data_IF_679740264278
#
_entry.id   IF_679740264278
#
_cell.length_a   1.000
_cell.length_b   1.000
_cell.length_c   1.000
_cell.angle_alpha   90.00
_cell.angle_beta   90.00
_cell.angle_gamma   90.00
#
_symmetry.space_group_name_H-M   'P 1'
#
loop_
_entity.id
_entity.type
_entity.pdbx_description
1 polymer ?
#
# COMPACT_ATOMS: atom_id res chain seq x y z
N UNK A 1 -1.77 -12.78 -14.90
CA UNK A 1 -3.06 -13.57 -15.80
C UNK A 1 -4.09 -12.64 -16.35
N UNK A 2 -4.38 -11.81 -15.79
CA UNK A 2 -5.32 -10.21 -15.74
C UNK A 2 -5.19 -9.43 -17.19
N UNK A 3 -3.47 -9.60 -17.82
CA UNK A 3 -3.46 -8.48 -18.92
C UNK A 3 -3.62 -9.28 -20.06
N UNK A 4 -3.18 -10.56 -19.81
CA UNK A 4 -3.75 -11.74 -20.54
C UNK A 4 -5.11 -11.55 -21.24
N UNK A 5 -6.08 -11.28 -20.38
CA UNK A 5 -7.28 -11.40 -20.60
C UNK A 5 -8.04 -10.27 -21.02
N UNK A 6 -7.43 -8.82 -20.67
CA UNK A 6 -7.47 -7.49 -20.80
C UNK A 6 -6.66 -7.71 -22.53
N UNK A 7 -6.18 -8.02 -23.20
CA UNK A 7 -5.38 -8.21 -24.23
C UNK A 7 -6.61 -9.17 -24.89
N UNK A 8 -6.76 -10.00 -25.15
CA UNK A 8 -7.91 -11.08 -25.86
C UNK A 8 -9.01 -10.14 -25.84
N UNK A 9 -9.49 -9.50 -24.97
CA UNK A 9 -10.66 -9.39 -24.77
C UNK A 9 -10.48 -7.62 -26.00
N UNK A 10 -9.66 -7.09 -25.82
CA UNK A 10 -8.99 -6.00 -26.77
C UNK A 10 -8.99 -6.30 -28.68
N UNK A 11 -8.41 -7.16 -28.36
CA UNK A 11 -7.85 -7.76 -29.90
C UNK A 11 -9.08 -8.47 -30.37
N UNK A 12 -10.36 -8.50 -30.11
CA UNK A 12 -11.52 -9.07 -30.53
C UNK A 12 -11.79 -7.71 -31.46
N UNK A 13 -11.48 -6.63 -31.55
CA UNK A 13 -12.37 -5.55 -31.78
C UNK A 13 -10.53 -4.41 -32.66
N UNK A 14 -9.39 -4.37 -31.50
CA UNK A 14 -8.39 -3.79 -32.76
C UNK A 14 -7.55 -4.57 -32.52
N UNK A 15 -6.72 -4.20 -33.49
CA UNK A 15 -5.46 -5.14 -34.11
C UNK A 15 -4.19 -4.52 -33.53
N UNK A 16 -4.35 -3.27 -32.93
CA UNK A 16 -2.80 -2.24 -32.26
C UNK A 16 -3.50 -1.78 -31.14
N UNK A 17 -2.79 -2.39 -30.53
CA UNK A 17 -3.08 -1.82 -29.03
C UNK A 17 -1.93 -2.02 -28.08
N UNK A 18 -1.88 -1.21 -26.93
CA UNK A 18 -0.73 -0.92 -25.77
C UNK A 18 -1.76 -1.02 -24.51
N UNK A 19 -1.05 -1.78 -23.42
CA UNK A 19 -1.73 -1.75 -22.13
C UNK A 19 -0.47 -1.37 -21.21
N UNK A 20 -0.31 -0.02 -20.85
CA UNK A 20 0.72 0.40 -20.06
C UNK A 20 0.58 0.70 -18.70
N UNK A 21 1.44 1.05 -17.86
CA UNK A 21 1.62 1.78 -16.46
C UNK A 21 1.42 3.32 -17.03
N UNK A 22 0.76 4.33 -16.09
CA UNK A 22 1.44 5.80 -15.84
C UNK A 22 2.50 6.13 -15.88
N UNK A 23 3.67 5.39 -15.68
CA UNK A 23 5.38 5.41 -15.70
C UNK A 23 5.60 5.41 -16.92
N UNK A 24 5.17 4.44 -18.07
CA UNK A 24 5.49 3.98 -19.25
C UNK A 24 5.94 2.41 -19.34
N UNK A 25 6.04 1.90 -18.41
CA UNK A 25 6.00 0.10 -18.27
C UNK A 25 4.99 -0.06 -18.80
N UNK A 26 5.40 -1.37 -20.21
CA UNK A 26 4.49 -1.84 -21.37
C UNK A 26 4.12 -3.32 -20.43
N UNK A 27 2.51 -3.29 -20.02
CA UNK A 27 2.31 -4.87 -19.48
C UNK A 27 2.30 -5.71 -20.98
N UNK A 28 1.50 -5.22 -21.90
CA UNK A 28 1.16 -6.04 -23.33
C UNK A 28 1.39 -5.02 -24.55
N UNK A 29 1.81 -5.37 -25.66
CA UNK A 29 1.22 -4.66 -26.84
C UNK A 29 1.65 -5.10 -27.86
N UNK A 30 0.93 -4.71 -28.85
CA UNK A 30 1.22 -5.48 -30.26
C UNK A 30 1.60 -4.56 -31.33
N UNK A 31 1.94 -3.15 -30.84
CA UNK A 31 2.88 -1.67 -31.17
C UNK A 31 4.02 -2.64 -31.15
N UNK A 32 5.11 -2.11 -31.73
CA UNK A 32 6.32 -2.04 -31.54
C UNK A 32 7.01 -1.53 -30.54
N UNK A 33 7.82 -1.48 -29.74
CA UNK A 33 8.04 -1.15 -28.26
C UNK A 33 9.16 0.34 -28.28
N UNK A 34 9.61 0.49 -29.54
CA UNK A 34 10.61 1.22 -30.37
C UNK A 34 10.21 2.47 -30.21
N UNK A 35 8.34 2.22 -31.01
CA UNK A 35 7.37 3.52 -31.54
C UNK A 35 6.90 4.02 -29.89
N UNK A 36 6.69 3.45 -28.85
CA UNK A 36 6.30 3.16 -27.26
C UNK A 36 7.06 4.18 -26.53
N UNK A 37 8.32 3.49 -26.43
CA UNK A 37 9.28 4.13 -25.92
C UNK A 37 9.68 5.94 -26.62
N UNK A 38 9.41 5.71 -27.25
CA UNK A 38 9.81 7.44 -28.05
C UNK A 38 8.88 7.93 -27.84
N UNK A 39 7.21 7.39 -28.08
CA UNK A 39 5.77 8.43 -27.87
C UNK A 39 5.82 8.65 -26.22
N UNK A 40 5.85 7.36 -25.78
CA UNK A 40 5.46 7.58 -24.04
C UNK A 40 6.37 8.92 -23.58
N UNK A 41 6.88 9.22 -22.88
CA UNK A 41 7.60 10.20 -22.86
C UNK A 41 7.17 11.65 -23.58
N UNK A 42 6.76 12.18 -24.41
CA UNK A 42 5.48 13.32 -24.90
C UNK A 42 4.20 12.91 -24.53
N UNK A 43 3.68 11.61 -24.03
CA UNK A 43 2.01 11.33 -23.82
C UNK A 43 2.17 11.37 -22.17
N UNK A 44 3.57 11.26 -21.25
CA UNK A 44 3.38 10.88 -19.58
C UNK A 44 3.15 12.52 -19.68
N UNK A 45 3.33 13.94 -19.79
CA UNK A 45 2.74 15.43 -19.20
C UNK A 45 1.15 15.16 -19.85
N UNK A 46 0.74 14.62 -21.21
CA UNK A 46 -0.67 14.46 -21.41
C UNK A 46 -1.61 13.59 -20.33
N UNK A 47 -0.75 12.49 -20.00
CA UNK A 47 -1.69 11.13 -19.40
C UNK A 47 -1.74 11.62 -17.83
N UNK A 48 -0.74 12.30 -17.06
CA UNK A 48 -0.76 12.50 -15.70
C UNK A 48 -1.71 13.70 -15.38
N UNK A 49 -1.81 14.72 -16.09
CA UNK A 49 -3.19 15.87 -15.89
C UNK A 49 -4.30 16.05 -16.75
N UNK A 50 -4.43 15.55 -17.63
CA UNK A 50 -5.45 15.98 -18.65
C UNK A 50 -6.23 14.90 -18.90
N UNK A 51 -6.30 13.72 -18.95
CA UNK A 51 -7.15 12.45 -18.85
C UNK A 51 -7.50 12.35 -17.49
N UNK A 52 -9.00 12.61 -17.32
CA UNK A 52 -9.66 12.01 -16.01
C UNK A 52 -9.68 10.32 -16.25
N UNK A 53 -9.41 9.43 -15.00
CA UNK A 53 -10.07 7.66 -14.70
C UNK A 53 -11.23 7.54 -15.38
N UNK A 54 -11.74 6.70 -16.27
CA UNK A 54 -12.60 6.58 -16.89
C UNK A 54 -12.89 6.88 -18.42
N UNK A 55 -12.08 7.89 -19.08
CA UNK A 55 -12.21 9.19 -19.41
C UNK A 55 -10.92 8.22 -20.82
N UNK A 56 -11.42 9.00 -22.25
CA UNK A 56 -10.60 8.66 -23.42
C UNK A 56 -10.30 10.28 -24.01
N UNK A 57 -9.02 9.85 -24.53
CA UNK A 57 -8.40 11.08 -25.51
C UNK A 57 -8.64 10.61 -26.62
N UNK A 58 -9.34 11.24 -27.72
CA UNK A 58 -9.35 10.80 -29.22
C UNK A 58 -7.83 11.72 -30.17
N UNK A 59 -7.14 11.50 -30.73
CA UNK A 59 -6.25 11.93 -31.53
C UNK A 59 -6.35 10.99 -33.35
N UNK A 60 -6.79 11.00 -33.77
CA UNK A 60 -6.96 9.53 -34.62
C UNK A 60 -5.57 10.01 -35.04
N UNK A 61 -5.53 8.62 -35.69
CA UNK A 61 -5.22 7.04 -35.36
C UNK A 61 -4.99 6.93 -33.82
N UNK A 62 -4.57 7.75 -33.02
CA UNK A 62 -4.18 7.35 -31.71
C UNK A 62 -5.75 7.71 -30.45
N UNK A 63 -5.88 6.80 -29.87
CA UNK A 63 -6.97 7.22 -28.86
C UNK A 63 -5.80 6.37 -27.31
N UNK A 64 -6.49 7.24 -26.59
CA UNK A 64 -5.89 6.78 -25.18
C UNK A 64 -6.77 6.83 -24.23
N UNK A 65 -7.15 5.29 -23.80
CA UNK A 65 -8.00 5.47 -22.49
C UNK A 65 -7.35 4.74 -20.99
N UNK A 66 -8.04 6.10 -19.96
CA UNK A 66 -7.13 5.99 -18.83
C UNK A 66 -8.00 4.87 -17.84
N UNK A 67 -7.92 3.99 -18.06
CA UNK A 67 -8.54 2.29 -17.07
C UNK A 67 -8.58 2.73 -15.59
N UNK A 68 -7.81 3.29 -15.16
CA UNK A 68 -7.29 3.36 -13.83
C UNK A 68 -6.62 4.82 -13.29
N UNK A 69 -6.13 5.61 -12.46
CA UNK A 69 -5.44 6.16 -12.26
C UNK A 69 -3.76 5.73 -12.55
N UNK A 70 -3.23 4.53 -12.90
CA UNK A 70 -2.08 4.01 -13.54
C UNK A 70 -2.55 3.22 -14.50
N UNK A 71 -3.39 2.63 -15.05
CA UNK A 71 -3.31 1.66 -16.07
C UNK A 71 -4.06 2.62 -17.33
N UNK A 72 -3.30 2.33 -18.38
CA UNK A 72 -3.68 2.70 -19.68
C UNK A 72 -3.63 2.25 -21.06
N UNK A 73 -4.86 2.30 -21.26
CA UNK A 73 -4.92 1.42 -22.88
C UNK A 73 -4.78 2.61 -24.02
N UNK A 74 -3.74 2.58 -24.89
CA UNK A 74 -3.74 3.06 -25.92
C UNK A 74 -4.29 2.31 -27.35
N UNK A 75 -5.05 2.95 -28.21
CA UNK A 75 -4.95 2.20 -29.17
C UNK A 75 -4.37 2.94 -30.55
N UNK A 76 -4.00 1.99 -31.62
CA UNK A 76 -3.41 2.67 -33.05
C UNK A 76 -5.11 2.22 -34.11
N UNK A 77 -6.07 3.31 -34.42
CA UNK A 77 -6.93 2.75 -34.61
C UNK A 77 -7.41 3.86 -35.82
N UNK A 78 -8.54 3.60 -36.92
CA UNK A 78 -9.18 4.32 -37.50
C UNK A 78 -10.54 4.03 -37.44
N UNK A 79 -11.14 3.45 -36.60
CA UNK A 79 -12.52 2.95 -35.93
C UNK A 79 -13.18 4.23 -35.37
N UNK A 80 -14.57 3.99 -35.89
CA UNK A 80 -15.66 4.98 -35.33
C UNK A 80 -15.09 5.05 -34.00
N UNK A 81 -16.00 6.59 -33.31
CA UNK A 81 -15.55 6.79 -31.88
C UNK A 81 -16.14 6.26 -30.60
N UNK A 82 -17.48 6.45 -31.70
CA UNK A 82 -18.63 5.42 -30.79
C UNK A 82 -18.67 3.90 -30.48
N UNK A 83 -17.71 2.95 -31.28
CA UNK A 83 -17.54 1.64 -31.47
C UNK A 83 -16.20 1.71 -30.42
N UNK A 84 -15.36 2.76 -30.52
CA UNK A 84 -13.89 2.70 -29.76
C UNK A 84 -14.54 2.71 -27.82
N UNK A 85 -15.42 3.60 -27.90
CA UNK A 85 -16.26 4.07 -26.92
C UNK A 85 -17.21 2.82 -26.08
N UNK A 86 -17.89 2.56 -26.78
CA UNK A 86 -18.53 0.82 -26.35
C UNK A 86 -17.61 0.04 -25.77
N UNK A 87 -16.89 -0.29 -26.67
CA UNK A 87 -15.54 -1.03 -26.17
C UNK A 87 -14.71 -0.73 -24.92
N UNK A 88 -14.34 0.25 -24.71
CA UNK A 88 -13.83 0.77 -23.40
C UNK A 88 -15.15 1.06 -22.08
N UNK A 89 -16.25 0.95 -22.58
CA UNK A 89 -17.36 1.22 -21.35
C UNK A 89 -17.40 -0.70 -21.06
N UNK A 90 -17.61 -1.71 -21.58
CA UNK A 90 -17.63 -2.98 -21.59
C UNK A 90 -16.04 -3.40 -21.14
N UNK A 91 -14.98 -3.04 -21.71
CA UNK A 91 -13.40 -3.10 -20.87
C UNK A 91 -13.25 -2.73 -19.35
N UNK A 92 -14.24 -1.12 -19.14
CA UNK A 92 -14.13 -0.48 -17.83
C UNK A 92 -14.40 -1.48 -17.11
N UNK A 93 -16.13 -1.62 -17.00
CA UNK A 93 -16.85 -2.62 -16.33
C UNK A 93 -16.09 -3.89 -15.95
N UNK A 94 -15.44 -4.53 -16.95
CA UNK A 94 -14.99 -6.14 -16.72
C UNK A 94 -13.82 -5.81 -15.79
N UNK A 95 -12.58 -4.99 -15.91
CA UNK A 95 -11.29 -5.19 -15.73
C UNK A 95 -10.90 -3.78 -15.13
N UNK A 96 -11.58 -3.22 -14.60
CA UNK A 96 -11.70 -1.42 -13.87
C UNK A 96 -11.00 -1.83 -12.77
N UNK A 97 -11.71 -2.54 -12.04
CA UNK A 97 -11.52 -2.67 -10.27
C UNK A 97 -9.96 -3.76 -10.24
N UNK A 98 -10.30 -4.56 -11.02
CA UNK A 98 -8.80 -5.75 -10.59
C UNK A 98 -7.90 -5.33 -11.45
N UNK A 99 -7.90 -4.36 -12.41
CA UNK A 99 -6.47 -3.79 -12.56
C UNK A 99 -6.02 -2.62 -11.53
N UNK A 100 -6.92 -2.21 -10.56
CA UNK A 100 -6.63 -1.15 -9.46
C UNK A 100 -6.14 -1.49 -8.75
N UNK A 101 -6.18 -2.90 -8.66
CA UNK A 101 -5.79 -3.92 -7.14
C UNK A 101 -4.58 -4.53 -7.68
N UNK A 102 -4.46 -4.83 -8.77
CA UNK A 102 -3.13 -5.49 -9.19
C UNK A 102 -1.64 -4.29 -10.09
N UNK A 103 -2.42 -3.19 -10.02
CA UNK A 103 -1.19 -2.20 -10.24
C UNK A 103 -1.85 -1.04 -9.82
N UNK A 104 -1.95 -0.24 -8.51
CA UNK A 104 -2.08 0.26 -7.70
C UNK A 104 -1.00 1.53 -8.10
N UNK A 105 -1.82 2.97 -8.09
CA UNK A 105 -0.80 4.53 -8.30
C UNK A 105 0.58 4.28 -7.39
N UNK A 106 1.49 4.35 -7.57
CA UNK A 106 2.40 4.55 -6.99
C UNK A 106 3.15 6.05 -7.22
N UNK A 107 3.03 6.78 -6.11
CA UNK A 107 3.77 8.22 -5.91
C UNK A 107 5.21 8.06 -5.62
N UNK A 108 5.86 9.29 -6.40
CA UNK A 108 7.18 9.43 -5.57
C UNK A 108 7.29 10.44 -4.35
N UNK A 109 6.33 11.03 -4.07
CA UNK A 109 6.11 11.89 -2.75
C UNK A 109 4.92 11.17 -2.17
N UNK A 110 4.98 9.73 -1.25
CA UNK A 110 3.97 8.84 -0.84
C UNK A 110 4.25 8.97 0.52
N UNK A 111 3.57 8.68 1.64
CA UNK A 111 3.93 7.90 2.45
C UNK A 111 4.71 7.27 2.67
N UNK A 112 4.60 6.03 1.76
CA UNK A 112 5.33 5.23 1.73
C UNK A 112 7.04 5.55 1.61
N UNK A 113 7.10 6.17 0.62
CA UNK A 113 8.27 7.13 0.45
C UNK A 113 9.20 7.99 1.95
N UNK A 114 8.60 8.50 2.80
CA UNK A 114 8.64 8.91 3.71
C UNK A 114 9.11 7.72 5.04
N UNK A 115 8.59 6.97 5.05
CA UNK A 115 8.26 5.74 5.91
C UNK A 115 9.77 5.09 5.85
N UNK A 116 10.84 5.04 6.86
CA UNK A 116 11.77 4.70 7.07
C UNK A 116 11.67 3.24 7.18
N UNK A 117 10.76 2.43 8.44
CA UNK A 117 10.80 1.24 8.81
C UNK A 117 9.72 0.93 9.45
N UNK A 118 9.16 -0.10 10.24
CA UNK A 118 8.17 -0.50 10.53
C UNK A 118 8.15 -1.54 11.65
N UNK A 119 7.49 -1.38 12.90
CA UNK A 119 7.80 -3.21 13.79
C UNK A 119 6.06 -3.12 14.43
N UNK A 120 6.16 -4.64 14.24
CA UNK A 120 5.23 -5.02 15.11
C UNK A 120 5.64 -5.39 16.19
N UNK A 121 4.96 -5.01 17.89
CA UNK A 121 5.64 -5.25 18.83
C UNK A 121 4.64 -5.87 19.65
N UNK A 122 4.81 -6.75 20.58
CA UNK A 122 3.78 -7.44 21.78
C UNK A 122 4.35 -7.26 23.10
N UNK A 123 3.42 -6.89 23.91
CA UNK A 123 4.29 -6.93 24.96
C UNK A 123 3.64 -8.51 25.86
N UNK A 124 4.82 -8.87 26.70
CA UNK A 124 4.80 -10.35 27.24
C UNK A 124 5.04 -9.94 28.55
N UNK A 125 5.10 -11.20 29.34
CA UNK A 125 5.83 -11.30 30.64
C UNK A 125 6.91 -11.02 30.68
N UNK A 126 7.52 -10.95 30.13
CA UNK A 126 9.23 -10.56 29.94
C UNK A 126 9.59 -9.22 29.31
N UNK A 127 8.69 -8.86 29.13
CA UNK A 127 8.62 -7.55 28.47
C UNK A 127 8.52 -7.25 26.93
N UNK A 128 8.67 -6.16 26.47
CA UNK A 128 8.14 -5.61 25.01
C UNK A 128 8.92 -6.60 24.02
N UNK A 129 8.62 -7.65 23.27
CA UNK A 129 8.98 -8.48 22.07
C UNK A 129 8.49 -7.85 20.68
N UNK A 130 9.54 -7.37 19.76
CA UNK A 130 9.46 -7.36 18.63
C UNK A 130 9.08 -8.51 17.80
N UNK A 131 7.82 -8.62 17.46
CA UNK A 131 7.50 -9.71 16.78
C UNK A 131 7.62 -9.91 15.16
N UNK A 132 7.76 -8.47 14.83
CA UNK A 132 8.54 -8.63 13.10
C UNK A 132 8.59 -7.10 12.52
N UNK A 133 9.38 -7.19 12.14
CA UNK A 133 9.88 -5.60 11.42
C UNK A 133 9.98 -5.52 9.84
N UNK A 134 10.17 -4.36 9.15
CA UNK A 134 10.37 -3.98 8.44
C UNK A 134 11.28 -3.12 7.57
N UNK A 135 12.24 -3.41 6.70
CA UNK A 135 13.87 -3.15 6.62
C UNK A 135 14.57 -3.84 7.58
N UNK A 136 15.76 -3.91 6.97
CA UNK A 136 17.05 -4.24 7.68
C UNK A 136 17.63 -3.73 8.98
N UNK A 137 17.17 -3.65 9.86
CA UNK A 137 17.75 -2.84 10.85
C UNK A 137 18.05 -3.56 12.07
N UNK A 138 19.46 -2.91 12.41
CA UNK A 138 19.75 -3.54 14.16
C UNK A 138 18.89 -3.88 15.01
N UNK A 139 18.59 -5.04 15.73
CA UNK A 139 17.87 -5.45 16.84
C UNK A 139 17.89 -4.68 17.58
N UNK A 140 18.76 -3.91 17.95
CA UNK A 140 18.77 -3.12 19.32
C UNK A 140 18.17 -1.93 18.89
N UNK A 141 18.19 -1.50 17.79
CA UNK A 141 17.32 -0.14 17.72
C UNK A 141 15.99 -0.70 17.39
N UNK A 142 15.36 -1.66 16.92
CA UNK A 142 14.15 -2.36 16.82
C UNK A 142 13.72 -2.54 18.45
N UNK A 143 14.29 -2.95 19.26
CA UNK A 143 14.21 -3.56 20.34
C UNK A 143 13.96 -1.89 21.11
N UNK A 144 14.81 -0.76 21.28
CA UNK A 144 14.70 0.63 21.51
C UNK A 144 13.27 1.28 21.38
N UNK A 145 12.94 0.93 20.27
CA UNK A 145 11.30 1.65 19.69
C UNK A 145 10.14 1.09 19.90
N UNK A 146 10.21 -0.41 19.82
CA UNK A 146 9.31 -0.90 20.36
C UNK A 146 9.28 -0.97 22.00
N UNK A 147 9.63 -1.07 22.90
CA UNK A 147 10.30 -0.72 24.06
C UNK A 147 9.12 0.60 24.29
N UNK A 148 9.79 1.81 23.58
CA UNK A 148 9.25 2.90 23.41
C UNK A 148 7.63 3.65 22.80
N UNK A 149 7.33 2.58 22.27
CA UNK A 149 6.22 2.25 21.76
C UNK A 149 4.93 1.65 22.44
N UNK A 150 5.61 0.66 23.30
CA UNK A 150 4.67 -0.02 23.81
C UNK A 150 4.57 0.55 25.61
N UNK A 151 5.49 1.97 25.94
CA UNK A 151 5.69 2.24 27.00
C UNK A 151 4.36 3.80 26.61
N UNK A 152 3.68 3.38 25.74
CA UNK A 152 2.64 5.13 25.98
C UNK A 152 1.37 4.06 26.34
N UNK A 153 1.29 2.86 26.62
CA UNK A 153 0.31 2.66 27.03
C UNK A 153 -0.02 2.62 28.75
N UNK A 154 1.40 3.09 28.72
CA UNK A 154 1.02 3.69 30.73
C UNK A 154 0.24 5.14 30.68
N UNK A 155 -0.13 5.54 29.29
CA UNK A 155 -1.47 6.56 29.20
C UNK A 155 -2.49 6.05 29.20
N UNK A 156 -2.67 5.02 28.74
CA UNK A 156 -3.86 4.26 29.04
C UNK A 156 -4.52 3.82 30.01
N UNK A 157 -5.59 4.46 29.92
CA UNK A 157 -6.14 4.11 31.44
C UNK A 157 -6.43 2.56 32.11
N UNK A 158 -6.47 1.93 30.98
CA UNK A 158 -7.41 0.28 30.58
C UNK A 158 -6.63 -0.17 30.06
N UNK A 159 -5.35 -0.04 29.29
CA UNK A 159 -4.64 -0.64 28.32
C UNK A 159 -5.10 -0.66 26.67
N UNK A 160 -4.66 -1.22 25.89
CA UNK A 160 -5.03 -0.97 24.47
C UNK A 160 -6.55 -1.57 24.51
N UNK A 161 -7.14 -0.91 25.52
CA UNK A 161 -8.82 -2.12 25.35
C UNK A 161 -9.27 -1.25 23.71
N UNK A 162 -8.92 -0.05 23.30
CA UNK A 162 -9.38 0.68 22.35
C UNK A 162 -7.74 0.83 21.52
N UNK A 163 -8.36 0.57 20.05
CA UNK A 163 -7.53 0.97 19.16
C UNK A 163 -7.20 2.34 18.93
N UNK A 164 -6.12 2.77 19.00
CA UNK A 164 -5.38 3.78 19.31
C UNK A 164 -4.03 4.69 18.71
N UNK A 165 -4.67 5.56 17.50
CA UNK A 165 -3.00 5.99 17.28
C UNK A 165 -2.81 7.14 17.53
N UNK A 166 -1.42 7.06 17.82
CA UNK A 166 -0.77 8.14 18.36
C UNK A 166 0.49 8.50 17.73
N UNK A 167 0.84 9.47 17.89
CA UNK A 167 2.44 10.49 17.41
C UNK A 167 3.15 10.90 18.08
N UNK A 168 4.33 10.06 17.71
CA UNK A 168 5.69 10.13 19.49
C UNK A 168 6.52 10.67 18.80
N UNK A 169 7.46 12.24 18.72
CA UNK A 169 8.47 12.61 17.95
C UNK A 169 9.81 11.88 18.91
N UNK A 170 10.35 11.65 18.16
CA UNK A 170 12.05 10.98 18.59
C UNK A 170 13.03 12.05 18.03
N UNK A 171 13.36 13.41 18.73
CA UNK A 171 13.70 14.25 18.15
C UNK A 171 15.07 14.32 18.44
N UNK A 172 16.01 13.29 19.31
CA UNK A 172 17.22 13.04 19.14
C UNK A 172 17.57 12.40 17.63
N UNK A 173 16.48 11.42 17.39
CA UNK A 173 17.02 10.88 16.23
C UNK A 173 16.31 10.98 14.68
N UNK A 174 15.52 12.47 15.03
CA UNK A 174 14.92 13.46 14.21
C UNK A 174 13.74 12.48 12.94
N UNK A 175 13.12 11.42 13.76
CA UNK A 175 11.90 11.17 13.56
C UNK A 175 10.70 11.18 14.25
N UNK A 176 9.75 10.80 13.28
CA UNK A 176 8.31 10.54 13.76
C UNK A 176 7.88 9.81 13.89
N UNK A 177 7.70 8.94 15.09
CA UNK A 177 6.90 7.54 14.86
C UNK A 177 5.12 7.88 15.15
N UNK A 178 4.95 6.76 13.74
CA UNK A 178 3.16 6.49 14.19
C UNK A 178 3.00 5.79 15.05
N UNK A 179 2.70 5.18 15.80
CA UNK A 179 1.99 4.31 16.86
C UNK A 179 0.35 4.04 16.81
N UNK A 180 0.25 2.79 16.57
CA UNK A 180 -0.76 1.81 16.39
C UNK A 180 -0.95 1.41 17.81
N UNK A 181 -1.77 1.73 18.86
CA UNK A 181 -1.76 0.36 20.16
C UNK A 181 -2.71 -0.25 19.84
N UNK A 182 -3.10 -1.47 20.08
CA UNK A 182 -4.04 -2.45 20.28
C UNK A 182 -4.15 -3.11 20.83
N UNK A 183 -5.29 -4.21 21.30
CA UNK A 183 -5.19 -5.48 21.69
C UNK A 183 -5.42 -6.71 21.40
N UNK A 184 -4.51 -7.83 21.56
CA UNK A 184 -4.56 -8.98 21.02
C UNK A 184 -5.53 -9.67 21.85
N UNK A 185 -6.93 -10.69 21.86
CA UNK A 185 -7.61 -11.21 22.45
C UNK A 185 -7.11 -12.63 22.51
N UNK A 186 -6.73 -13.42 23.09
CA UNK A 186 -6.22 -14.95 23.17
C UNK A 186 -7.77 -15.65 22.97
N UNK A 187 -7.77 -16.54 21.70
CA UNK A 187 -8.93 -16.62 21.40
C UNK A 187 -9.17 -18.31 22.20
N UNK A 188 -7.97 -18.86 22.72
CA UNK A 188 -8.18 -20.35 23.42
C UNK A 188 -8.00 -19.87 25.05
N UNK A 189 -7.79 -18.84 25.29
CA UNK A 189 -7.79 -18.83 26.58
C UNK A 189 -8.72 -16.75 27.12
N UNK A 190 -9.78 -16.35 26.87
CA UNK A 190 -10.31 -15.24 26.83
C UNK A 190 -9.98 -14.26 27.82
N UNK A 191 -9.40 -14.72 28.86
CA UNK A 191 -8.72 -14.02 29.89
C UNK A 191 -7.10 -13.59 29.95
N UNK A 192 -6.71 -14.15 29.16
CA UNK A 192 -5.31 -13.55 28.47
C UNK A 192 -5.45 -12.63 27.20
N UNK A 193 -4.98 -11.21 27.53
CA UNK A 193 -5.28 -10.16 26.08
C UNK A 193 -3.57 -9.99 26.41
N UNK A 194 -3.24 -9.43 25.19
CA UNK A 194 -1.94 -9.01 24.86
C UNK A 194 -1.76 -7.74 24.30
N UNK A 195 -1.65 -6.91 25.06
CA UNK A 195 -1.46 -4.86 24.05
C UNK A 195 -0.17 -5.79 23.06
N UNK A 196 -0.10 -4.41 22.19
CA UNK A 196 0.04 -4.63 21.39
C UNK A 196 0.71 -3.24 20.54
N UNK A 197 1.50 -3.04 20.06
CA UNK A 197 1.85 -1.97 19.14
C UNK A 197 2.26 -2.09 17.61
N UNK A 198 2.03 -1.17 16.71
CA UNK A 198 2.31 -1.13 15.15
C UNK A 198 2.72 0.35 15.53
N UNK A 199 4.04 0.22 14.98
CA UNK A 199 5.22 1.54 14.73
C UNK A 199 5.22 1.82 13.18
N UNK A 200 5.41 2.96 12.84
CA UNK A 200 5.82 2.74 11.75
C UNK A 200 6.63 4.49 11.81
N UNK A 201 8.20 4.40 11.41
CA UNK A 201 8.87 5.41 11.23
C UNK A 201 9.07 6.46 10.38
N UNK A 202 8.56 7.31 10.40
CA UNK A 202 9.16 8.66 9.62
C UNK A 202 9.97 9.77 9.60
N UNK A 203 10.33 10.38 8.54
CA UNK A 203 11.22 11.59 9.04
C UNK A 203 10.19 13.09 9.43
N UNK A 204 11.06 12.81 10.89
CA UNK A 204 10.29 14.45 11.61
C UNK A 204 10.14 15.58 10.65
N UNK A 205 10.39 15.88 9.68
CA UNK A 205 10.41 16.96 8.89
C UNK A 205 9.03 16.96 8.28
N UNK A 206 8.20 15.65 7.72
CA UNK A 206 7.14 15.64 7.43
C UNK A 206 5.80 15.37 8.27
N UNK A 207 6.17 15.75 9.58
CA UNK A 207 4.89 16.02 10.49
C UNK A 207 3.78 17.03 10.48
N UNK A 208 3.67 17.88 10.07
CA UNK A 208 2.73 18.55 9.59
C UNK A 208 1.84 17.47 8.77
N UNK A 209 2.23 17.20 7.82
CA UNK A 209 1.40 16.37 6.39
C UNK A 209 1.19 15.37 7.39
N UNK A 210 1.69 14.23 7.85
CA UNK A 210 1.68 13.01 9.03
C UNK A 210 0.39 13.30 9.53
N UNK A 211 -0.05 14.51 10.21
CA UNK A 211 -1.02 14.77 11.41
C UNK A 211 -1.69 15.16 10.70
N UNK A 212 -2.08 15.64 9.60
CA UNK A 212 -3.47 15.74 8.52
C UNK A 212 -4.02 14.65 7.76
N UNK A 213 -3.07 13.43 7.73
CA UNK A 213 -3.53 12.04 7.35
C UNK A 213 -4.22 10.93 8.34
N UNK A 214 -4.29 11.96 9.63
CA UNK A 214 -4.77 10.54 10.84
C UNK A 214 -5.87 9.95 10.26
N UNK A 215 -7.02 10.16 9.51
CA UNK A 215 -7.92 9.20 9.67
C UNK A 215 -7.49 8.64 8.10
N UNK A 216 -6.66 8.85 7.68
CA UNK A 216 -6.44 8.03 6.27
C UNK A 216 -5.31 6.61 6.77
N UNK A 217 -4.39 7.01 7.58
CA UNK A 217 -3.59 5.91 8.55
C UNK A 217 -4.20 5.49 9.84
N UNK A 218 -5.16 5.93 10.15
CA UNK A 218 -5.94 5.26 11.08
C UNK A 218 -6.46 3.95 10.28
N UNK A 219 -7.18 4.70 8.83
CA UNK A 219 -8.09 2.91 8.52
C UNK A 219 -7.03 2.20 8.12
N UNK A 220 -6.11 2.95 7.85
CA UNK A 220 -4.93 1.43 6.99
C UNK A 220 -4.32 0.35 8.44
N UNK A 221 -3.91 1.31 9.54
CA UNK A 221 -3.64 0.45 10.53
C UNK A 221 -4.22 -0.28 11.27
N UNK A 222 -5.81 0.31 11.29
CA UNK A 222 -6.70 -0.85 11.65
C UNK A 222 -6.86 -2.47 10.81
N UNK A 223 -6.78 -2.06 9.39
CA UNK A 223 -6.68 -3.16 8.19
C UNK A 223 -5.88 -4.43 8.76
N UNK A 224 -4.59 -3.28 8.57
CA UNK A 224 -3.15 -4.03 8.94
C UNK A 224 -3.46 -5.07 10.19
N UNK A 225 -4.03 -4.26 11.55
CA UNK A 225 -3.62 -5.00 13.12
C UNK A 225 -4.88 -5.92 12.89
N UNK A 226 -5.47 -6.22 11.97
CA UNK A 226 -6.55 -7.40 11.85
C UNK A 226 -5.34 -8.45 11.60
N UNK A 227 -4.91 -7.80 10.41
CA UNK A 227 -4.29 -9.17 9.82
C UNK A 227 -2.88 -9.75 10.72
N UNK A 228 -2.40 -8.76 10.79
CA UNK A 228 -1.18 -8.94 12.91
C UNK A 228 -1.84 -9.69 13.61
N UNK A 229 -2.99 -9.54 14.21
CA UNK A 229 -3.84 -10.16 15.15
C UNK A 229 -3.67 -11.82 14.81
N UNK A 230 -4.20 -12.09 13.77
CA UNK A 230 -4.51 -13.46 12.88
C UNK A 230 -3.19 -14.35 13.00
N UNK A 231 -2.79 -13.43 11.88
CA UNK A 231 -0.95 -14.05 12.56
C UNK A 231 -0.52 -14.24 13.29
N UNK A 232 -0.30 -13.26 14.38
CA UNK A 232 -0.01 -14.20 15.83
C UNK A 232 -1.15 -14.95 16.70
N UNK A 233 -2.14 -15.05 16.47
CA UNK A 233 -3.07 -16.15 16.94
C UNK A 233 -2.76 -17.27 16.32
N UNK A 234 -2.34 -17.46 14.97
CA UNK A 234 -1.86 -18.63 14.34
C UNK A 234 -0.89 -19.02 15.02
N UNK A 235 0.44 -18.54 14.85
CA UNK A 235 1.59 -18.66 15.60
C UNK A 235 1.81 -19.22 16.76
N UNK A 236 1.05 -18.14 17.50
CA UNK A 236 1.10 -18.32 19.22
C UNK A 236 0.29 -19.51 19.70
N UNK A 237 0.58 -20.42 20.11
CA UNK A 237 0.07 -21.53 21.11
C UNK A 237 -0.09 -21.86 22.19
N UNK A 238 1.06 -21.28 22.96
CA UNK A 238 0.86 -20.85 24.54
C UNK A 238 1.93 -19.89 24.83
N UNK A 239 1.78 -19.22 25.83
CA UNK A 239 2.32 -18.47 26.80
C UNK A 239 3.24 -18.48 27.30
N UNK A 240 3.77 -19.70 26.85
CA UNK A 240 5.68 -19.84 27.33
C UNK A 240 6.33 -18.86 27.42
N UNK A 241 7.12 -18.81 28.50
CA UNK A 241 8.57 -17.81 27.98
C UNK A 241 9.23 -17.91 26.89
N UNK A 242 9.00 -18.54 25.57
CA UNK A 242 9.70 -18.90 24.52
C UNK A 242 9.24 -18.07 23.52
N UNK A 243 10.23 -17.35 22.58
CA UNK A 243 10.10 -16.04 21.75
C UNK A 243 9.23 -16.84 20.64
N UNK A 244 8.53 -15.82 19.66
CA UNK A 244 8.04 -16.35 18.23
C UNK A 244 9.10 -16.65 17.35
N UNK A 245 9.72 -17.66 17.52
CA UNK A 245 10.68 -18.20 16.61
C UNK A 245 10.52 -17.76 14.94
N UNK A 246 9.04 -18.21 14.58
CA UNK A 246 8.68 -17.33 12.77
C UNK A 246 8.48 -16.65 12.70
N UNK A 247 8.69 -15.44 12.16
CA UNK A 247 8.65 -14.30 11.88
C UNK A 247 8.05 -13.72 10.61
N UNK A 248 8.25 -14.60 9.93
CA UNK A 248 8.14 -14.06 8.00
C UNK A 248 6.85 -13.90 7.93
N UNK A 249 5.22 -14.48 8.25
CA UNK A 249 4.48 -14.04 8.16
C UNK A 249 3.73 -12.75 8.65
N UNK A 250 4.73 -12.03 9.88
CA UNK A 250 4.50 -10.32 10.44
C UNK A 250 5.48 -9.34 8.95
N UNK A 251 6.43 -9.99 8.67
CA UNK A 251 7.42 -9.76 7.79
C UNK A 251 6.21 -9.40 6.59
N UNK A 252 5.85 -10.06 5.63
CA UNK A 252 4.69 -10.12 4.82
C UNK A 252 3.84 -9.37 4.98
N UNK A 253 3.19 -9.06 6.28
CA UNK A 253 2.27 -8.10 6.06
C UNK A 253 2.79 -6.99 6.23
N UNK A 254 4.13 -6.32 6.96
CA UNK A 254 4.73 -5.16 7.15
C UNK A 254 5.08 -4.74 5.69
N UNK A 255 5.91 -5.80 4.81
CA UNK A 255 5.76 -5.20 3.45
C UNK A 255 4.95 -5.10 2.55
N UNK A 256 3.68 -6.04 2.90
CA UNK A 256 2.47 -5.61 2.27
C UNK A 256 1.67 -3.73 2.80
N UNK A 257 1.64 -3.78 4.01
CA UNK A 257 1.14 -2.35 4.33
C UNK A 257 2.66 -0.75 3.69
N UNK A 258 3.63 -1.41 3.80
CA UNK A 258 4.58 -0.29 2.98
C UNK A 258 4.45 0.14 1.47
N UNK A 259 3.79 -1.59 1.07
CA UNK A 259 3.45 -1.16 -0.52
C UNK A 259 2.03 -0.69 -0.91
N UNK A 260 1.33 -0.21 0.28
CA UNK A 260 -0.03 0.42 0.42
C UNK A 260 0.22 1.62 0.85
N UNK A 261 1.01 2.03 2.07
CA UNK A 261 1.58 3.43 1.92
C UNK A 261 2.11 4.14 0.76
N UNK A 262 2.88 3.58 -0.14
CA UNK A 262 3.56 4.21 -1.39
C UNK A 262 2.38 4.18 -2.43
N UNK A 263 0.78 3.46 -1.98
CA UNK A 263 0.09 4.54 -3.04
C UNK A 263 -0.57 6.08 -2.29
N UNK A 264 -0.23 6.56 -1.51
CA UNK A 264 -0.89 7.63 -0.66
C UNK A 264 -0.21 8.97 -0.68
N UNK A 265 -0.31 9.75 -1.99
CA UNK A 265 -0.09 10.77 -1.84
C UNK A 265 0.71 11.81 -0.61
N UNK A 266 1.43 12.17 -0.40
CA UNK A 266 1.86 13.52 0.52
C UNK A 266 1.22 14.82 0.57
N UNK A 267 0.31 14.93 -0.96
CA UNK A 267 -0.21 16.47 -0.70
C UNK A 267 -1.50 16.36 -0.73
N UNK A 268 -2.10 15.42 0.41
CA UNK A 268 -3.93 15.78 0.29
C UNK A 268 -4.19 16.65 1.08
#
# INVERSE_FOLDING_TARGET
MIIENCAAFIEKTMSKYAITLSDGTILKSTIKNETLKKTFPILKNLLKDQIPTGSSFFKLPVVFFRVTDNVIVILLTNEKENIILSMFELFSTQFAEKLALEYPRTYEQSLGSIAKFSIFSVARQAGPEPIGWWENIDYDIIFKYSTSSLLLLVNEVRGATHRTLNFHPFIADQYLGIIFLFQIENLKEPEKTFDASLLIMTDYQFRNTIYKMHTVLEKILNEISDELINAFISEFKDDSEAPITNREPFRIILQRMHKKLKTIPLNL
#
